data_IF_935034629534
#
_entry.id   IF_935034629534
#
_cell.length_a   1.000
_cell.length_b   1.000
_cell.length_c   1.000
_cell.angle_alpha   90.00
_cell.angle_beta   90.00
_cell.angle_gamma   90.00
#
_symmetry.space_group_name_H-M   'P 1'
#
loop_
_entity.id
_entity.type
_entity.pdbx_description
1 polymer ?
#
# COMPACT_ATOMS: atom_id res chain seq x y z
N UNK A 1 15.45 0.90 -14.05
CA UNK A 1 14.59 0.08 -13.55
C UNK A 1 13.25 0.35 -13.77
N UNK A 2 12.04 -0.73 -14.09
CA UNK A 2 10.51 -0.28 -14.56
C UNK A 2 10.14 -0.50 -12.98
N UNK A 3 9.08 0.79 -12.95
CA UNK A 3 8.21 0.63 -11.96
C UNK A 3 7.16 0.02 -12.03
N UNK A 4 6.64 -1.20 -11.60
CA UNK A 4 5.62 -2.06 -11.53
C UNK A 4 5.10 -2.78 -10.27
N UNK A 5 3.61 -2.19 -10.37
CA UNK A 5 2.72 -2.64 -9.34
C UNK A 5 1.62 -3.83 -9.70
N UNK A 6 1.81 -5.27 -8.79
CA UNK A 6 0.93 -5.63 -9.21
C UNK A 6 0.05 -6.11 -7.44
N UNK A 7 -1.09 -5.28 -7.81
CA UNK A 7 -2.18 -5.04 -7.06
C UNK A 7 -2.58 -6.08 -6.17
N UNK A 8 -2.96 -7.26 -7.05
CA UNK A 8 -3.14 -8.48 -6.19
C UNK A 8 -2.28 -9.06 -5.34
N UNK A 9 -0.89 -8.91 -5.71
CA UNK A 9 0.07 -9.36 -4.68
C UNK A 9 0.42 -8.36 -3.70
N UNK A 10 0.58 -7.24 -4.19
CA UNK A 10 0.17 -6.07 -2.87
C UNK A 10 -0.55 -6.41 -1.68
N UNK A 11 -2.37 -6.43 -2.36
CA UNK A 11 -3.30 -6.69 -1.62
C UNK A 11 -2.94 -8.41 -0.51
N UNK A 12 -2.78 -9.45 -1.14
CA UNK A 12 -2.12 -10.35 -0.62
C UNK A 12 -1.01 -10.50 0.42
N UNK A 13 -0.31 -9.93 0.31
CA UNK A 13 1.05 -9.18 1.38
C UNK A 13 0.27 -8.54 2.08
N UNK A 14 -0.65 -7.39 2.20
CA UNK A 14 -1.28 -6.74 3.31
C UNK A 14 -1.82 -7.57 3.87
N UNK A 15 -2.75 -8.60 3.74
CA UNK A 15 -3.65 -9.28 4.10
C UNK A 15 -2.92 -10.30 5.15
N UNK A 16 -1.85 -10.48 4.65
CA UNK A 16 -0.78 -11.88 5.29
C UNK A 16 0.22 -11.25 6.67
N UNK A 17 0.31 -9.87 6.52
CA UNK A 17 1.11 -8.91 7.51
C UNK A 17 -0.31 -8.63 8.60
N UNK A 18 -1.26 -8.29 8.26
CA UNK A 18 -2.47 -7.80 8.73
C UNK A 18 -2.95 -8.93 9.70
N UNK A 19 -2.75 -9.99 9.15
CA UNK A 19 -3.04 -11.41 10.24
C UNK A 19 -1.84 -12.11 11.21
N UNK A 20 -0.79 -11.46 10.44
CA UNK A 20 0.37 -11.61 12.28
C UNK A 20 0.38 -10.30 12.91
N UNK A 21 -0.06 -9.30 12.22
CA UNK A 21 -0.46 -7.82 13.68
C UNK A 21 -1.48 -8.65 14.17
N UNK A 22 -2.57 -8.89 13.76
CA UNK A 22 -4.11 -9.13 14.53
C UNK A 22 -3.85 -10.07 15.64
N UNK A 23 -2.73 -11.50 15.24
CA UNK A 23 -2.74 -12.70 16.04
C UNK A 23 -1.60 -11.98 17.07
N UNK A 24 -0.84 -11.03 17.20
CA UNK A 24 -0.24 -11.12 18.07
C UNK A 24 -0.96 -9.97 18.86
N UNK A 25 -1.51 -8.85 18.32
CA UNK A 25 -1.97 -7.88 19.30
C UNK A 25 -3.20 -8.65 20.05
N UNK A 26 -3.85 -10.20 19.76
CA UNK A 26 -4.87 -11.11 20.57
C UNK A 26 -4.10 -11.36 21.43
N UNK A 27 -2.51 -11.78 21.23
CA UNK A 27 -1.76 -12.67 22.17
C UNK A 27 -1.69 -11.72 23.52
N UNK A 28 -0.92 -10.54 22.77
CA UNK A 28 0.02 -9.55 23.97
C UNK A 28 -1.97 -8.83 25.04
N UNK A 29 -3.14 -8.88 23.82
CA UNK A 29 -3.78 -8.51 25.10
C UNK A 29 -4.42 -10.01 26.13
N UNK A 30 -4.27 -11.13 25.73
CA UNK A 30 -4.20 -11.91 26.88
C UNK A 30 -2.75 -12.08 28.01
N UNK A 31 -1.84 -12.02 27.16
CA UNK A 31 -0.65 -11.73 27.69
C UNK A 31 -1.16 -10.63 29.32
N UNK A 32 -1.47 -9.23 28.65
CA UNK A 32 -1.82 -8.51 29.79
C UNK A 32 -2.72 -8.50 30.95
N UNK A 33 -3.98 -9.22 30.30
CA UNK A 33 -4.84 -10.24 31.24
C UNK A 33 -4.53 -11.10 32.22
N UNK A 34 -3.65 -11.72 31.78
CA UNK A 34 -2.86 -12.90 32.75
C UNK A 34 -1.67 -12.32 33.68
N UNK A 35 -1.05 -10.98 33.42
CA UNK A 35 -0.38 -10.15 34.24
C UNK A 35 -1.63 -9.11 35.27
N UNK A 36 -2.52 -9.15 35.09
CA UNK A 36 -3.47 -8.25 35.55
C UNK A 36 -4.04 -9.16 36.68
N UNK A 37 -4.69 -10.39 36.33
CA UNK A 37 -4.58 -11.60 37.21
C UNK A 37 -3.68 -11.80 37.86
N UNK A 38 -2.45 -12.32 37.59
CA UNK A 38 -1.14 -12.72 38.45
C UNK A 38 -1.43 -11.42 39.38
N UNK A 39 -1.19 -10.03 39.37
CA UNK A 39 -0.72 -8.87 39.91
C UNK A 39 -1.68 -9.14 41.23
N UNK A 40 -3.27 -9.22 40.99
CA UNK A 40 -4.41 -9.38 42.14
C UNK A 40 -3.83 -10.23 43.23
N UNK A 41 -3.26 -11.64 42.46
CA UNK A 41 -3.81 -12.95 43.06
C UNK A 41 -2.96 -12.87 44.62
N UNK A 42 -3.92 -13.16 45.62
CA UNK A 42 -3.59 -13.36 46.73
C UNK A 42 -2.96 -14.23 47.54
N UNK A 43 -2.96 -15.59 46.47
CA UNK A 43 -2.64 -16.72 47.43
C UNK A 43 -0.68 -16.45 47.02
N UNK A 44 -0.15 -16.02 45.86
CA UNK A 44 1.21 -16.32 45.83
C UNK A 44 1.75 -14.91 46.74
N UNK A 45 2.57 -15.52 47.71
CA UNK A 45 2.55 -14.59 48.59
C UNK A 45 4.55 -14.54 49.17
N UNK A 46 4.84 -13.55 49.17
CA UNK A 46 6.41 -13.45 49.50
C UNK A 46 7.30 -12.78 48.84
N UNK A 47 8.82 -12.44 49.21
CA UNK A 47 9.28 -11.36 48.05
C UNK A 47 9.70 -11.53 46.87
N UNK A 48 9.96 -13.19 46.16
CA UNK A 48 10.36 -13.54 45.04
C UNK A 48 8.50 -13.25 44.27
N UNK A 49 7.32 -13.69 44.49
CA UNK A 49 6.38 -13.19 44.13
C UNK A 49 5.68 -12.03 43.88
N UNK A 50 6.12 -10.81 45.40
CA UNK A 50 6.38 -9.63 44.73
C UNK A 50 6.86 -8.62 43.79
N UNK A 51 8.51 -9.28 44.04
CA UNK A 51 9.20 -8.96 42.62
C UNK A 51 8.32 -9.17 41.36
N UNK A 52 8.33 -10.22 40.88
CA UNK A 52 7.87 -11.54 39.51
C UNK A 52 6.56 -10.36 39.61
N UNK A 53 5.16 -10.00 40.46
CA UNK A 53 4.52 -9.63 40.46
C UNK A 53 4.52 -7.54 39.20
N UNK A 54 5.43 -7.19 40.31
CA UNK A 54 6.15 -5.60 40.09
C UNK A 54 6.90 -5.69 38.35
N UNK A 55 7.76 -6.75 38.62
CA UNK A 55 8.07 -6.24 37.24
C UNK A 55 7.26 -7.01 36.15
N UNK A 56 6.42 -7.94 36.23
CA UNK A 56 5.32 -8.12 34.99
C UNK A 56 4.43 -6.45 35.06
N UNK A 57 4.01 -5.94 35.81
CA UNK A 57 2.95 -4.38 35.73
C UNK A 57 3.82 -3.61 35.49
N UNK A 58 5.10 -3.07 35.85
CA UNK A 58 5.84 -2.20 35.52
C UNK A 58 6.71 -2.09 34.59
N UNK A 59 7.20 -3.24 34.16
CA UNK A 59 7.52 -3.45 32.77
C UNK A 59 7.30 -4.61 31.45
N UNK A 60 6.57 -5.46 31.62
CA UNK A 60 6.02 -6.06 30.38
C UNK A 60 4.89 -5.57 29.87
N UNK A 61 3.76 -5.48 31.10
CA UNK A 61 2.34 -4.99 30.65
C UNK A 61 2.82 -3.55 29.48
N UNK A 62 3.70 -2.72 29.74
CA UNK A 62 3.99 -1.50 29.24
C UNK A 62 4.29 -1.78 27.78
N UNK A 63 5.23 -2.81 27.60
CA UNK A 63 5.91 -2.99 26.70
C UNK A 63 4.87 -4.10 25.79
N UNK A 64 4.17 -5.52 26.03
CA UNK A 64 2.79 -5.74 25.53
C UNK A 64 2.32 -4.15 24.81
N UNK A 65 2.15 -3.41 25.74
CA UNK A 65 0.96 -2.46 24.86
C UNK A 65 1.58 -1.73 24.07
N UNK A 66 2.90 -1.25 24.07
CA UNK A 66 3.75 -1.23 22.79
C UNK A 66 3.48 -1.77 21.29
N UNK A 67 3.87 -3.25 21.59
CA UNK A 67 3.61 -4.55 20.71
C UNK A 67 2.59 -4.28 20.05
N UNK A 68 1.02 -3.71 21.01
CA UNK A 68 0.16 -3.25 20.35
C UNK A 68 0.15 -2.39 19.37
N UNK A 69 -0.04 -1.19 19.92
CA UNK A 69 -0.18 -0.08 19.12
C UNK A 69 1.21 -0.03 17.83
N UNK A 70 2.04 -0.85 17.62
CA UNK A 70 2.99 -0.79 16.75
C UNK A 70 2.45 -1.78 15.57
N UNK A 71 1.42 -3.00 16.14
CA UNK A 71 0.66 -3.66 15.27
C UNK A 71 -0.29 -3.03 14.65
N UNK A 72 -1.17 -2.15 15.36
CA UNK A 72 -2.40 -1.42 15.21
C UNK A 72 -1.56 -0.30 14.11
N UNK A 73 -0.67 0.64 14.04
CA UNK A 73 -0.08 1.15 12.93
C UNK A 73 0.63 0.91 11.85
N UNK A 74 0.81 -0.35 12.48
CA UNK A 74 1.19 -1.19 11.18
C UNK A 74 0.25 -1.77 9.89
N UNK A 75 -0.84 -1.95 10.29
CA UNK A 75 -2.13 -2.71 9.59
C UNK A 75 -2.86 -1.44 9.24
N UNK A 76 -2.70 -0.02 10.11
CA UNK A 76 -2.99 1.07 9.53
C UNK A 76 -2.31 1.72 8.23
N UNK A 77 -0.99 1.31 8.24
CA UNK A 77 -0.07 1.89 7.08
C UNK A 77 -0.57 0.25 5.83
N UNK A 78 -0.68 -0.90 6.26
CA UNK A 78 -0.48 -1.62 5.02
C UNK A 78 -2.30 -1.80 4.75
N UNK A 79 -3.00 -1.35 4.89
CA UNK A 79 -4.43 -1.18 4.49
C UNK A 79 -4.21 0.60 3.33
N UNK A 80 -3.83 1.16 4.08
CA UNK A 80 -3.60 2.44 3.20
C UNK A 80 -3.24 2.60 1.91
N UNK A 81 -2.02 2.28 1.83
CA UNK A 81 -0.90 1.88 0.72
C UNK A 81 -1.13 1.54 -0.28
N UNK A 82 -2.17 -0.03 -0.91
CA UNK A 82 -3.27 -0.23 -1.98
C UNK A 82 -4.25 0.75 -1.88
N UNK A 83 -5.23 0.79 -1.09
CA UNK A 83 -6.31 2.36 -1.20
C UNK A 83 -5.83 3.53 -1.78
N UNK A 84 -4.79 3.68 -1.37
CA UNK A 84 -4.00 4.91 -1.73
C UNK A 84 -3.36 4.83 -3.29
N UNK A 85 -2.87 3.76 -3.87
CA UNK A 85 -1.97 3.34 -4.62
C UNK A 85 -3.49 3.60 -6.08
N UNK A 86 -5.07 2.58 -5.29
CA UNK A 86 -5.92 2.66 -6.29
C UNK A 86 -6.42 3.79 -6.41
N UNK A 87 -6.84 5.14 -5.43
CA UNK A 87 -7.08 6.25 -5.47
C UNK A 87 -6.37 7.38 -6.71
N UNK A 88 -5.24 7.19 -6.39
CA UNK A 88 -3.99 8.01 -7.01
C UNK A 88 -3.84 7.27 -8.89
N UNK A 89 -3.25 6.48 -8.65
CA UNK A 89 -2.91 5.47 -9.60
C UNK A 89 -3.83 5.10 -10.45
N UNK A 90 -4.28 3.72 -10.31
CA UNK A 90 -5.42 2.54 -11.10
C UNK A 90 -5.49 1.80 -9.82
N UNK A 91 -6.77 0.92 -10.22
CA UNK A 91 -7.69 0.04 -9.91
C UNK A 91 -7.12 -1.38 -10.27
N UNK A 92 -6.01 -1.58 -11.18
CA UNK A 92 -5.48 -3.26 -11.85
C UNK A 92 -4.25 -2.75 -11.58
N UNK A 93 -3.20 -4.11 -12.29
CA UNK A 93 -1.76 -3.91 -12.36
C UNK A 93 -1.53 -2.65 -13.10
N UNK A 94 -0.45 -2.10 -13.17
CA UNK A 94 0.53 -1.24 -13.90
C UNK A 94 2.00 -1.65 -14.21
N UNK A 95 1.91 -1.53 -14.96
CA UNK A 95 3.59 -2.27 -16.07
C UNK A 95 4.11 -0.50 -16.29
N UNK A 96 4.80 0.36 -16.24
CA UNK A 96 5.48 1.21 -16.60
C UNK A 96 5.80 1.05 -17.81
N UNK A 97 6.59 0.02 -18.51
CA UNK A 97 6.56 -0.01 -19.70
C UNK A 97 6.04 -0.54 -20.91
N UNK A 98 4.65 -0.89 -20.20
CA UNK A 98 3.46 -1.59 -21.31
C UNK A 98 2.53 0.31 -21.53
N UNK A 99 2.48 1.08 -19.98
CA UNK A 99 2.06 2.53 -20.47
C UNK A 99 3.29 3.19 -21.54
N UNK A 100 4.53 3.24 -21.64
CA UNK A 100 5.10 3.98 -22.46
C UNK A 100 5.05 3.65 -23.91
N UNK A 101 5.32 1.84 -24.06
CA UNK A 101 4.90 1.70 -25.21
C UNK A 101 3.49 2.22 -26.04
N UNK A 102 2.42 1.94 -24.97
CA UNK A 102 0.90 2.35 -25.58
C UNK A 102 1.10 3.60 -26.21
N UNK A 103 1.85 4.59 -24.61
CA UNK A 103 1.98 5.84 -25.49
C UNK A 103 2.73 5.88 -26.92
N UNK A 104 3.69 5.31 -27.24
CA UNK A 104 4.69 5.30 -28.66
C UNK A 104 4.08 4.97 -29.72
N UNK A 105 3.01 3.83 -29.39
CA UNK A 105 1.56 3.56 -30.88
C UNK A 105 0.88 4.69 -31.03
N UNK A 106 0.76 5.29 -29.86
CA UNK A 106 -0.24 6.35 -30.03
C UNK A 106 0.22 7.29 -31.06
N UNK A 107 1.27 8.35 -30.39
CA UNK A 107 2.03 8.69 -31.43
C UNK A 107 2.07 7.99 -33.02
N UNK A 108 2.86 7.12 -32.86
CA UNK A 108 2.74 6.56 -34.44
C UNK A 108 1.18 6.54 -35.29
N UNK A 109 0.54 6.14 -34.66
CA UNK A 109 -1.06 6.17 -35.41
C UNK A 109 -1.62 7.62 -35.43
N UNK A 110 -0.94 8.28 -35.00
CA UNK A 110 -1.74 9.91 -35.17
C UNK A 110 -0.77 10.93 -36.42
N UNK A 111 0.71 10.18 -36.29
CA UNK A 111 1.79 10.59 -37.28
C UNK A 111 1.38 9.99 -38.77
N UNK A 112 1.25 8.57 -38.65
CA UNK A 112 0.25 7.98 -39.53
C UNK A 112 -0.79 8.37 -40.05
N UNK A 113 -2.04 8.65 -39.22
CA UNK A 113 -3.18 9.53 -39.52
C UNK A 113 -2.55 11.28 -39.93
N UNK A 114 -1.84 11.60 -39.69
CA UNK A 114 -1.31 12.97 -40.29
C UNK A 114 -0.95 13.00 -41.70
N UNK A 115 0.15 11.78 -41.73
CA UNK A 115 0.25 12.03 -43.19
C UNK A 115 -0.71 11.04 -44.02
N UNK A 116 -2.02 10.61 -43.59
CA UNK A 116 -3.13 10.22 -44.91
C UNK A 116 -3.73 11.54 -45.02
N UNK A 117 -4.27 12.09 -44.27
CA UNK A 117 -4.90 13.41 -43.93
C UNK A 117 -4.36 14.47 -44.70
N UNK A 118 -2.58 14.74 -45.09
CA UNK A 118 -2.47 15.39 -45.91
C UNK A 118 -2.54 14.74 -47.61
N UNK A 119 -2.55 13.73 -47.81
CA UNK A 119 -2.31 13.17 -48.80
C UNK A 119 -3.89 12.99 -49.18
N UNK A 120 -4.94 12.62 -48.25
CA UNK A 120 -6.67 12.99 -48.78
C UNK A 120 -7.19 13.26 -47.63
N UNK A 121 -7.79 14.25 -47.99
CA UNK A 121 -8.88 14.95 -46.76
C UNK A 121 -9.95 13.53 -46.38
N UNK A 122 -10.43 12.66 -45.18
CA UNK A 122 -10.89 12.05 -45.15
C UNK A 122 -12.12 12.47 -43.70
N UNK A 123 -13.17 12.90 -44.29
CA UNK A 123 -14.16 13.52 -43.23
C UNK A 123 -14.32 12.62 -41.91
N UNK A 124 -14.29 13.30 -40.40
CA UNK A 124 -14.04 12.44 -39.09
C UNK A 124 -12.64 12.31 -38.94
N UNK A 125 -11.61 12.20 -39.43
CA UNK A 125 -10.39 12.46 -39.19
C UNK A 125 -9.74 13.25 -37.91
N UNK A 126 -10.13 14.79 -38.20
CA UNK A 126 -9.93 15.30 -36.68
C UNK A 126 -10.60 14.68 -35.36
N UNK A 127 -11.70 14.39 -36.06
CA UNK A 127 -12.06 13.32 -34.18
C UNK A 127 -11.65 12.02 -33.57
N UNK A 128 -10.65 11.65 -34.48
CA UNK A 128 -9.97 10.23 -34.05
C UNK A 128 -8.57 11.21 -33.65
N UNK A 129 -8.35 12.22 -34.54
CA UNK A 129 -6.79 12.92 -33.87
C UNK A 129 -7.37 13.32 -32.51
N UNK A 130 -8.29 14.02 -32.00
CA UNK A 130 -8.53 14.44 -30.67
C UNK A 130 -9.06 12.95 -29.53
N UNK A 131 -9.30 11.88 -30.01
CA UNK A 131 -9.36 10.34 -29.31
C UNK A 131 -7.86 10.20 -29.00
N UNK A 132 -7.18 10.30 -30.04
CA UNK A 132 -6.04 9.82 -29.72
C UNK A 132 -5.11 10.82 -29.13
N UNK A 133 -5.34 11.78 -28.80
CA UNK A 133 -4.69 13.45 -28.28
C UNK A 133 -5.08 12.96 -26.97
N UNK A 134 -6.41 12.85 -26.28
CA UNK A 134 -7.07 12.78 -25.50
C UNK A 134 -6.51 11.06 -24.12
N UNK A 135 -6.10 9.88 -25.34
CA UNK A 135 -5.93 8.93 -24.60
C UNK A 135 -4.75 9.07 -24.40
N UNK A 136 -3.84 9.45 -25.33
CA UNK A 136 -2.61 9.63 -24.80
C UNK A 136 -2.26 10.58 -23.76
N UNK A 137 -2.80 11.70 -23.42
CA UNK A 137 -2.97 12.43 -22.47
C UNK A 137 -3.30 11.72 -21.13
N UNK A 138 -4.46 10.94 -21.31
CA UNK A 138 -4.64 10.31 -19.77
C UNK A 138 -3.74 9.10 -19.83
N UNK A 139 -3.21 8.10 -20.54
CA UNK A 139 -1.72 7.61 -20.01
C UNK A 139 -0.60 8.71 -19.56
N UNK A 140 -0.75 8.74 -19.72
CA UNK A 140 0.78 10.11 -19.53
C UNK A 140 0.23 10.79 -17.52
N UNK A 141 -0.92 11.46 -17.64
CA UNK A 141 -1.57 11.06 -16.45
C UNK A 141 -1.17 10.19 -15.67
N UNK A 142 -1.70 8.82 -16.24
CA UNK A 142 -1.60 7.81 -15.07
C UNK A 142 -0.38 7.56 -15.16
N UNK A 143 0.76 7.56 -15.95
CA UNK A 143 2.12 7.83 -15.69
C UNK A 143 2.89 8.26 -14.66
N UNK A 144 2.17 9.93 -14.99
CA UNK A 144 3.09 10.64 -13.58
C UNK A 144 2.50 10.70 -12.21
N UNK A 145 1.57 10.20 -12.03
CA UNK A 145 0.62 9.61 -10.76
C UNK A 145 1.56 8.23 -10.30
N UNK A 146 1.90 7.07 -11.07
CA UNK A 146 2.46 6.32 -10.77
C UNK A 146 3.83 6.71 -10.40
N UNK A 147 4.76 8.05 -11.12
CA UNK A 147 5.87 8.07 -10.56
C UNK A 147 5.59 8.85 -9.08
N UNK A 148 5.10 9.79 -9.11
CA UNK A 148 4.49 10.49 -7.95
C UNK A 148 4.26 9.64 -6.88
N UNK A 149 3.65 8.92 -6.85
CA UNK A 149 2.75 7.75 -5.83
C UNK A 149 4.21 7.00 -5.47
N UNK A 150 5.05 6.28 -6.66
CA UNK A 150 6.23 5.89 -5.58
C UNK A 150 7.16 7.35 -5.27
N UNK A 151 7.61 7.87 -5.64
CA UNK A 151 8.25 8.91 -4.74
C UNK A 151 7.78 9.61 -3.17
N UNK A 152 6.34 9.29 -3.24
CA UNK A 152 5.90 9.86 -1.48
C UNK A 152 5.93 8.70 -1.11
N UNK A 153 5.64 7.46 -1.23
CA UNK A 153 5.14 6.22 -0.87
C UNK A 153 6.54 5.58 -0.45
N UNK A 154 7.89 5.98 -1.17
CA UNK A 154 9.48 5.67 -0.42
C UNK A 154 9.58 5.94 0.62
N UNK A 155 8.92 7.28 1.21
CA UNK A 155 9.20 7.58 2.46
C UNK A 155 8.50 6.86 3.91
N UNK A 156 7.43 5.82 3.51
CA UNK A 156 6.62 4.85 4.04
C UNK A 156 7.29 3.56 4.13
N UNK A 157 8.32 2.42 3.42
CA UNK A 157 8.79 1.90 3.77
C UNK A 157 10.02 2.00 4.53
N UNK A 158 9.63 1.15 5.42
CA UNK A 158 10.65 0.93 7.16
C UNK A 158 10.97 -0.38 6.51
N UNK A 159 11.33 -1.06 4.92
CA UNK A 159 12.38 -2.14 4.91
C UNK A 159 13.22 -1.88 4.00
#
# INVERSE_FOLDING_TARGET
MSLNMYLGEVQNQTQSMNAVCTATIQGMEQAIQSIDAFAIDTVLQGQTYSSAKSFFVQTFRPLAQGIIYLCEELIRQNDAFPSQFQSQVASTDVIEQEILEQIREIDRMKASMEAISQAMPIPGMDAMANLFTVMRKKLQEKLEHLYEFNYTSSNWTVV
#
